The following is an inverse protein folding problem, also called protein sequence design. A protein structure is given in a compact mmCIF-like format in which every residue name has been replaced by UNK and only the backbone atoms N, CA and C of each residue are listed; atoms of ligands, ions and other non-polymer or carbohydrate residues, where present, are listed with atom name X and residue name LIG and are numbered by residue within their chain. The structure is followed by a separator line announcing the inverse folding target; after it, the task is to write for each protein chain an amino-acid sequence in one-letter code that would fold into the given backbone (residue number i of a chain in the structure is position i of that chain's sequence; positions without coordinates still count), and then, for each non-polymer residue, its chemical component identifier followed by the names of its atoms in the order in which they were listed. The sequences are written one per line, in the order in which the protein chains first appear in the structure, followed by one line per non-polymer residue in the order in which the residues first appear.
data_IF_399345574217
#
_entry.id   IF_399345574217
#
_cell.length_a   1.000
_cell.length_b   1.000
_cell.length_c   1.000
_cell.angle_alpha   90.00
_cell.angle_beta   90.00
_cell.angle_gamma   90.00
#
_symmetry.space_group_name_H-M   'P 1'
#
loop_
_entity.id
_entity.type
_entity.pdbx_description
1 polymer ?
#
# COMPACT_ATOMS: atom_id res chain seq x y z
N UNK A 1 -11.34 -2.55 12.78
CA UNK A 1 -10.52 -1.55 13.42
C UNK A 1 -9.44 -2.25 13.73
N UNK A 2 -8.32 -2.66 13.28
CA UNK A 2 -6.70 -3.40 13.63
C UNK A 2 -6.15 -2.49 14.55
N UNK A 3 -6.40 -3.09 16.47
CA UNK A 3 -6.48 -2.13 17.21
C UNK A 3 -4.51 -2.29 17.06
N UNK A 4 -3.73 -0.90 17.77
CA UNK A 4 -2.45 -0.57 17.95
C UNK A 4 -1.77 -2.02 18.79
N UNK A 5 -2.89 -3.01 19.35
CA UNK A 5 -2.24 -3.65 19.81
C UNK A 5 -1.55 -5.35 19.14
N UNK A 6 -2.76 -4.99 18.04
CA UNK A 6 -2.23 -6.05 16.97
C UNK A 6 -1.20 -6.39 16.02
N UNK A 7 -0.73 -5.05 15.92
CA UNK A 7 0.73 -4.32 15.80
C UNK A 7 1.87 -4.22 16.20
N UNK A 8 1.58 -4.21 17.80
CA UNK A 8 2.51 -4.19 18.58
C UNK A 8 2.58 -5.77 18.64
N UNK A 9 1.87 -6.75 18.71
CA UNK A 9 2.36 -8.11 18.82
C UNK A 9 2.71 -8.70 17.67
N UNK A 10 2.79 -8.07 16.13
CA UNK A 10 3.24 -8.26 15.22
C UNK A 10 5.15 -7.73 14.98
N UNK A 11 5.29 -6.61 16.15
CA UNK A 11 6.39 -6.55 16.11
C UNK A 11 7.58 -7.37 17.68
N UNK A 12 6.72 -7.84 18.36
CA UNK A 12 7.16 -8.16 19.33
C UNK A 12 7.42 -9.65 19.23
N UNK A 13 7.08 -10.66 18.06
CA UNK A 13 7.74 -11.68 17.23
C UNK A 13 8.95 -11.44 16.64
N UNK A 14 9.24 -10.37 15.57
CA UNK A 14 10.19 -10.29 15.20
C UNK A 14 11.78 -10.17 15.79
N UNK A 15 11.89 -9.66 17.34
CA UNK A 15 12.66 -9.47 18.12
C UNK A 15 13.30 -10.12 18.34
N UNK A 16 12.95 -11.86 18.28
CA UNK A 16 13.63 -12.69 19.01
C UNK A 16 14.72 -13.80 18.21
N UNK A 17 16.25 -13.25 18.33
CA UNK A 17 17.47 -13.74 17.92
C UNK A 17 16.80 -14.34 16.95
N UNK A 18 16.90 -14.14 15.30
CA UNK A 18 17.19 -15.25 14.66
C UNK A 18 17.90 -14.19 13.35
N UNK A 19 18.78 -14.86 13.07
CA UNK A 19 19.82 -14.53 11.99
C UNK A 19 19.10 -14.98 10.39
N UNK A 20 17.73 -14.91 10.92
CA UNK A 20 17.26 -15.22 9.26
C UNK A 20 16.26 -14.13 8.58
N UNK A 21 15.97 -13.73 7.66
CA UNK A 21 15.56 -12.98 7.01
C UNK A 21 14.07 -12.91 7.10
N UNK A 22 13.57 -11.52 7.54
CA UNK A 22 12.14 -11.54 7.83
C UNK A 22 11.76 -10.75 6.62
N UNK A 23 10.34 -10.94 6.70
CA UNK A 23 9.26 -10.37 5.26
C UNK A 23 8.35 -10.04 6.07
N UNK A 24 7.20 -8.83 5.82
CA UNK A 24 6.37 -8.49 6.48
C UNK A 24 5.49 -8.25 5.39
N UNK A 25 4.59 -9.31 4.92
CA UNK A 25 3.37 -9.12 3.73
C UNK A 25 2.34 -7.84 4.70
N UNK A 26 2.22 -6.82 3.78
CA UNK A 26 1.02 -6.26 4.77
C UNK A 26 -0.33 -6.24 3.42
N UNK A 27 -1.61 -6.40 3.91
CA UNK A 27 -2.49 -6.30 2.82
C UNK A 27 -3.10 -5.07 3.23
N UNK A 28 -3.87 -4.66 2.66
CA UNK A 28 -5.52 -3.71 2.54
C UNK A 28 -5.83 -4.03 4.09
N UNK A 29 -5.92 -3.18 4.69
CA UNK A 29 -6.95 -3.60 5.86
C UNK A 29 -8.70 -3.10 4.97
N UNK A 30 -9.64 -4.13 5.38
CA UNK A 30 -11.18 -4.02 5.09
C UNK A 30 -11.76 -3.13 4.99
N UNK A 31 -11.24 -2.32 5.94
CA UNK A 31 -12.10 -0.79 6.05
C UNK A 31 -11.55 -0.23 5.00
N UNK A 32 -10.10 0.19 4.71
CA UNK A 32 -9.67 0.78 3.72
C UNK A 32 -10.03 0.72 2.52
N UNK A 33 -10.21 -0.76 2.37
CA UNK A 33 -10.43 -1.29 1.05
C UNK A 33 -11.41 -0.93 0.80
N UNK A 34 -12.71 -1.36 1.59
CA UNK A 34 -13.95 -0.70 1.30
C UNK A 34 -13.97 0.48 0.81
N UNK A 35 -13.48 1.95 1.76
CA UNK A 35 -13.57 2.84 1.42
C UNK A 35 -13.11 3.55 0.20
N UNK A 36 -12.20 2.52 -0.15
CA UNK A 36 -10.82 3.03 -1.42
C UNK A 36 -12.29 2.66 -2.96
N UNK A 37 -12.43 1.45 -2.64
CA UNK A 37 -13.55 0.61 -3.52
C UNK A 37 -14.77 1.72 -3.56
N UNK A 38 -15.62 2.79 -2.72
CA UNK A 38 -16.30 3.10 -2.98
C UNK A 38 -15.72 4.45 -3.59
N UNK A 39 -14.74 5.21 -3.55
CA UNK A 39 -13.91 6.55 -3.96
C UNK A 39 -13.71 5.82 -5.60
N UNK A 40 -13.55 4.92 -5.91
CA UNK A 40 -13.17 4.30 -7.03
C UNK A 40 -14.91 4.07 -7.87
N UNK A 41 -15.82 3.82 -7.44
CA UNK A 41 -16.93 3.65 -8.03
C UNK A 41 -17.60 5.43 -7.95
N UNK A 42 -18.05 6.24 -7.25
CA UNK A 42 -17.92 7.43 -7.05
C UNK A 42 -17.06 8.35 -8.53
N UNK A 43 -16.05 8.16 -8.47
CA UNK A 43 -15.08 7.97 -9.21
C UNK A 43 -15.50 8.46 -10.71
N UNK A 44 -15.89 6.92 -10.98
CA UNK A 44 -16.21 6.53 -12.40
C UNK A 44 -17.13 7.00 -12.93
N UNK A 45 -18.45 6.95 -12.15
CA UNK A 45 -19.74 7.42 -12.10
C UNK A 45 -19.69 8.58 -12.71
N UNK A 46 -18.76 9.27 -12.64
CA UNK A 46 -18.63 11.10 -13.00
C UNK A 46 -19.15 11.73 -11.67
N UNK A 47 -19.13 11.22 -10.48
CA UNK A 47 -19.71 11.91 -9.26
C UNK A 47 -18.21 12.41 -8.58
N UNK A 48 -17.49 13.45 -9.36
CA UNK A 48 -16.10 14.00 -8.81
C UNK A 48 -16.09 13.96 -7.01
N UNK A 49 -16.77 15.48 -7.58
CA UNK A 49 -17.20 15.59 -5.80
C UNK A 49 -17.30 15.06 -4.72
N UNK A 50 -18.46 13.99 -4.71
CA UNK A 50 -18.22 12.42 -3.96
C UNK A 50 -17.14 11.83 -3.68
N UNK A 51 -16.25 11.76 -4.72
CA UNK A 51 -15.14 10.80 -4.63
C UNK A 51 -14.36 11.36 -4.20
N UNK A 52 -13.86 12.49 -4.14
CA UNK A 52 -13.32 13.50 -3.62
C UNK A 52 -13.22 13.31 -2.16
N UNK A 53 -14.58 13.94 -1.44
CA UNK A 53 -15.16 13.67 -0.16
C UNK A 53 -14.82 12.22 0.41
N UNK A 54 -15.11 11.52 -0.05
CA UNK A 54 -14.79 10.47 0.05
C UNK A 54 -13.27 9.59 0.70
N UNK A 55 -12.54 10.30 -0.39
CA UNK A 55 -10.88 9.89 -0.22
C UNK A 55 -10.49 11.72 0.55
N UNK A 56 -10.85 12.38 0.98
CA UNK A 56 -10.65 13.13 2.08
C UNK A 56 -11.03 12.30 3.59
N UNK A 57 -12.01 11.92 3.39
CA UNK A 57 -12.33 10.87 4.52
C UNK A 57 -11.21 9.58 4.85
N UNK A 58 -11.13 8.88 3.62
CA UNK A 58 -9.94 8.38 3.82
C UNK A 58 -8.58 8.95 4.86
N UNK A 59 -8.28 9.93 3.68
CA UNK A 59 -6.83 10.69 4.18
C UNK A 59 -6.96 10.93 5.72
N UNK A 60 -7.87 11.21 6.21
CA UNK A 60 -8.28 12.15 7.46
C UNK A 60 -8.04 10.83 8.53
N UNK A 61 -8.62 9.50 7.97
CA UNK A 61 -8.38 8.38 9.17
C UNK A 61 -7.50 8.03 9.05
N UNK A 62 -6.70 7.93 7.91
CA UNK A 62 -4.75 7.71 7.76
C UNK A 62 -4.29 8.42 8.76
N UNK A 63 -4.15 9.47 9.09
CA UNK A 63 -4.05 11.01 9.67
C UNK A 63 -3.80 10.75 11.11
N UNK A 64 -5.33 10.82 11.39
CA UNK A 64 -5.56 10.29 13.35
C UNK A 64 -4.52 9.01 13.56
N UNK A 65 -4.70 7.72 12.45
CA UNK A 65 -4.16 6.56 12.92
C UNK A 65 -2.38 6.47 13.53
N UNK A 66 -1.69 7.29 12.00
CA UNK A 66 -0.48 8.60 12.03
C UNK A 66 -0.36 8.97 13.82
N UNK A 67 -1.24 9.95 13.79
CA UNK A 67 -1.00 11.12 15.19
C UNK A 67 -1.09 10.02 16.22
N UNK A 68 -2.16 9.23 16.22
CA UNK A 68 -2.26 8.23 17.48
C UNK A 68 -0.94 6.86 17.74
N UNK A 69 -0.29 6.67 16.80
CA UNK A 69 0.47 5.55 16.89
C UNK A 69 2.29 6.07 16.85
N UNK A 70 2.57 6.99 16.11
CA UNK A 70 3.43 7.34 15.93
C UNK A 70 4.15 9.18 16.38
N UNK A 71 5.66 8.95 17.01
CA UNK A 71 6.02 10.02 17.89
C UNK A 71 6.98 10.42 16.86
N UNK A 72 8.47 9.97 16.69
CA UNK A 72 9.46 10.58 16.56
C UNK A 72 9.66 10.14 14.69
N UNK A 73 8.86 9.18 13.87
CA UNK A 73 8.50 8.47 12.65
C UNK A 73 7.35 9.33 12.22
N UNK A 74 6.78 10.05 12.74
CA UNK A 74 5.04 10.94 11.92
C UNK A 74 5.85 11.87 11.00
N UNK A 75 6.59 12.33 10.86
CA UNK A 75 7.12 13.39 10.16
C UNK A 75 7.19 13.06 9.12
N UNK A 76 8.22 11.64 8.69
CA UNK A 76 8.78 11.12 7.73
C UNK A 76 7.38 9.90 7.15
N UNK A 77 6.45 9.72 7.80
CA UNK A 77 5.63 9.11 7.62
C UNK A 77 4.31 9.67 6.68
N UNK A 78 3.74 11.04 7.38
CA UNK A 78 3.28 11.94 6.45
C UNK A 78 3.75 12.24 5.45
N UNK A 79 4.58 12.53 5.62
CA UNK A 79 5.66 12.87 3.85
C UNK A 79 5.38 12.25 2.90
N UNK A 80 5.44 10.79 2.84
CA UNK A 80 5.85 9.74 2.31
C UNK A 80 4.30 9.20 1.99
N UNK A 81 3.11 9.42 2.94
CA UNK A 81 1.56 8.97 2.94
C UNK A 81 0.95 10.52 1.57
N UNK A 82 1.75 11.56 1.93
CA UNK A 82 1.43 12.83 1.38
C UNK A 82 1.45 12.57 -0.47
N UNK A 83 2.71 12.41 -0.53
CA UNK A 83 3.27 11.97 -1.98
C UNK A 83 2.47 10.55 -2.79
N UNK A 84 1.69 9.39 -1.61
CA UNK A 84 0.99 8.79 -2.23
C UNK A 84 -0.90 9.08 -2.24
N UNK A 85 -1.33 9.77 -1.65
CA UNK A 85 -2.12 10.90 -1.87
C UNK A 85 -2.61 11.95 -3.13
N UNK A 86 -1.47 12.34 -2.87
CA UNK A 86 -1.40 13.78 -4.16
C UNK A 86 -1.38 12.77 -6.00
N UNK A 87 -0.73 11.82 -6.00
CA UNK A 87 -1.03 10.68 -6.68
C UNK A 87 -2.47 10.37 -7.20
N UNK A 88 -3.02 9.94 -6.11
CA UNK A 88 -4.65 9.60 -6.35
C UNK A 88 -5.44 10.66 -6.50
N UNK A 89 -5.52 11.97 -5.84
CA UNK A 89 -5.98 13.37 -6.00
C UNK A 89 -6.17 13.53 -7.71
N UNK A 90 -4.74 13.62 -7.82
CA UNK A 90 -4.59 13.60 -9.56
C UNK A 90 -5.29 13.14 -10.41
N UNK A 91 -5.50 11.75 -10.43
CA UNK A 91 -6.52 10.72 -10.90
C UNK A 91 -7.97 10.80 -10.67
N UNK A 92 -8.22 11.47 -9.21
CA UNK A 92 -9.76 12.02 -9.28
C UNK A 92 -10.01 13.37 -9.76
N UNK A 93 -9.10 14.32 -10.16
CA UNK A 93 -9.31 15.16 -10.87
C UNK A 93 -9.76 15.12 -12.26
N UNK A 94 -9.36 14.18 -13.11
CA UNK A 94 -9.24 13.72 -14.45
C UNK A 94 -10.56 13.11 -14.91
N UNK A 95 -10.92 12.75 -15.91
CA UNK A 95 -12.57 11.99 -16.45
C UNK A 95 -11.77 10.73 -16.71
N UNK A 96 -12.83 9.49 -16.50
CA UNK A 96 -12.50 8.13 -16.92
C UNK A 96 -12.69 8.16 -17.62
N UNK A 97 -11.81 7.40 -18.91
CA UNK A 97 -11.62 7.21 -20.30
C UNK A 97 -11.46 5.55 -20.29
N UNK A 98 -11.08 5.25 -19.67
CA UNK A 98 -10.99 3.40 -19.73
C UNK A 98 -11.54 2.62 -18.53
N UNK A 99 -12.10 1.44 -19.02
CA UNK A 99 -13.02 0.75 -18.27
C UNK A 99 -12.26 0.69 -16.43
N UNK A 100 -13.50 0.38 -15.96
CA UNK A 100 -13.65 0.58 -14.60
C UNK A 100 -12.91 -0.15 -13.85
N UNK A 101 -12.22 -1.57 -14.06
CA UNK A 101 -11.13 -1.99 -13.37
C UNK A 101 -9.92 -1.78 -12.99
N UNK A 102 -9.63 -1.24 -14.21
CA UNK A 102 -8.22 -0.15 -14.31
C UNK A 102 -8.21 0.54 -13.04
N UNK A 103 -9.34 1.99 -13.39
CA UNK A 103 -9.03 2.47 -12.03
C UNK A 103 -9.55 2.39 -10.89
N UNK A 104 -10.53 1.29 -10.57
CA UNK A 104 -10.28 0.43 -9.84
C UNK A 104 -9.14 0.22 -8.23
N UNK A 105 -8.38 -0.50 -9.92
CA UNK A 105 -6.81 -0.78 -9.52
C UNK A 105 -6.13 0.33 -9.15
N UNK A 106 -6.08 1.32 -10.04
CA UNK A 106 -5.12 2.25 -9.45
C UNK A 106 -5.55 3.19 -7.91
N UNK A 107 -6.37 2.93 -7.51
CA UNK A 107 -7.06 3.42 -6.12
C UNK A 107 -7.03 2.24 -5.54
N UNK A 108 -7.31 1.31 -5.33
CA UNK A 108 -7.70 -0.01 -4.06
C UNK A 108 -5.61 -0.20 -3.71
N UNK A 109 -5.34 -0.77 -4.86
CA UNK A 109 -3.98 -0.41 -4.77
C UNK A 109 -2.96 0.34 -3.63
N UNK A 110 -3.63 1.38 -3.80
CA UNK A 110 -2.91 2.27 -2.53
C UNK A 110 -2.93 1.69 -1.40
N UNK A 111 -4.11 1.18 -0.95
CA UNK A 111 -4.45 0.84 0.50
C UNK A 111 -3.16 0.56 1.17
N UNK A 112 -3.09 -0.61 0.19
CA UNK A 112 -1.84 -1.62 0.60
C UNK A 112 -0.64 -0.89 1.01
N UNK A 113 -0.06 -0.24 0.05
CA UNK A 113 1.22 0.65 0.15
C UNK A 113 0.63 1.72 1.53
N UNK A 114 -0.22 2.33 1.64
CA UNK A 114 -0.71 2.99 2.64
C UNK A 114 -0.62 2.64 4.33
N UNK A 115 -1.04 1.21 4.35
CA UNK A 115 -1.09 0.20 5.11
C UNK A 115 0.45 0.08 5.78
N UNK A 116 1.59 -0.94 4.27
CA UNK A 116 2.93 -0.72 4.68
C UNK A 116 3.55 0.00 5.23
N UNK A 117 3.66 1.42 4.56
CA UNK A 117 3.84 2.34 4.95
C UNK A 117 4.13 3.01 6.39
N UNK A 118 2.94 2.82 6.96
CA UNK A 118 3.04 3.39 8.07
C UNK A 118 3.16 2.14 9.10
N UNK A 119 3.04 0.89 8.82
CA UNK A 119 3.79 -0.51 9.70
C UNK A 119 5.09 -0.43 9.59
N UNK A 120 5.79 0.35 8.37
CA UNK A 120 7.17 0.27 8.38
C UNK A 120 7.54 1.37 8.79
N UNK A 121 7.08 2.58 9.45
CA UNK A 121 7.10 3.63 10.46
C UNK A 121 7.29 3.32 11.46
N UNK A 122 6.29 2.55 12.11
CA UNK A 122 5.80 2.06 13.25
C UNK A 122 7.04 1.07 13.73
N UNK A 123 7.61 -0.23 12.81
CA UNK A 123 8.85 -0.50 13.04
C UNK A 123 10.07 0.00 13.07
N UNK A 124 10.47 1.21 13.10
CA UNK A 124 11.52 2.18 12.92
C UNK A 124 10.76 3.05 14.28
N UNK A 125 9.69 3.47 14.91
CA UNK A 125 9.51 4.02 15.71
C UNK A 125 9.81 3.15 17.08
N UNK A 126 9.83 1.55 17.02
CA UNK A 126 10.65 0.69 17.91
C UNK A 126 11.87 0.16 17.91
N UNK A 127 12.71 1.05 17.17
CA UNK A 127 14.07 0.78 16.91
C UNK A 127 14.49 -0.23 16.21
N UNK A 128 13.26 -1.33 15.10
CA UNK A 128 13.80 -2.26 14.15
C UNK A 128 14.39 -1.26 12.86
N UNK A 129 15.36 -2.27 12.50
CA UNK A 129 16.02 -2.02 11.42
C UNK A 129 15.51 -2.83 10.36
N UNK A 130 14.39 -2.20 9.73
CA UNK A 130 13.64 -2.40 8.59
C UNK A 130 13.89 -1.72 6.94
N UNK A 131 13.73 -2.35 6.20
CA UNK A 131 14.17 -1.92 5.02
C UNK A 131 12.07 -1.73 4.13
N UNK A 132 11.86 -0.90 3.72
CA UNK A 132 10.56 -0.93 2.78
C UNK A 132 10.96 -1.04 1.68
N UNK A 133 9.66 -1.99 0.69
CA UNK A 133 9.98 -2.29 -0.32
C UNK A 133 8.85 -2.31 -0.93
N UNK A 134 8.67 -1.37 -2.51
CA UNK A 134 7.15 -1.18 -2.80
C UNK A 134 7.42 -2.29 -3.57
N UNK A 135 6.26 -3.64 -3.80
CA UNK A 135 6.06 -4.94 -4.36
C UNK A 135 6.06 -3.94 -5.66
N UNK A 136 5.33 -3.61 -6.26
CA UNK A 136 5.03 -3.05 -7.18
C UNK A 136 6.38 -2.54 -7.90
N UNK A 137 7.51 -2.07 -7.82
CA UNK A 137 8.58 -2.13 -8.40
C UNK A 137 9.29 -3.77 -8.12
N UNK A 138 8.53 -4.85 -7.85
CA UNK A 138 9.17 -5.85 -8.26
C UNK A 138 8.01 -7.26 -8.76
N UNK A 139 6.76 -7.01 -8.63
CA UNK A 139 5.98 -8.21 -8.77
C UNK A 139 5.20 -6.96 -10.56
N UNK A 140 5.53 -8.12 -11.54
CA UNK A 140 5.21 -7.64 -12.94
C UNK A 140 4.19 -8.17 -13.06
N UNK A 141 2.80 -7.83 -14.12
CA UNK A 141 1.56 -8.22 -14.01
C UNK A 141 1.05 -8.08 -15.02
N UNK A 142 0.05 -8.88 -15.57
CA UNK A 142 -0.33 -8.60 -17.12
C UNK A 142 -1.35 -7.11 -16.69
N UNK A 143 -2.09 -6.60 -18.08
CA UNK A 143 -3.08 -5.56 -17.86
C UNK A 143 -4.25 -6.13 -17.71
N UNK A 144 -4.46 -7.25 -17.30
CA UNK A 144 -5.91 -7.71 -17.19
C UNK A 144 -6.30 -7.03 -15.57
N UNK A 145 -6.55 -5.67 -15.59
CA UNK A 145 -7.09 -5.30 -14.11
C UNK A 145 -8.13 -6.02 -13.74
N UNK A 146 -8.26 -6.39 -12.42
CA UNK A 146 -9.16 -6.55 -11.15
C UNK A 146 -8.65 -8.58 -10.85
N UNK A 147 -8.13 -8.86 -11.85
CA UNK A 147 -7.37 -10.33 -11.99
C UNK A 147 -6.27 -10.69 -12.55
N UNK A 148 -5.30 -8.98 -12.47
CA UNK A 148 -4.29 -9.80 -13.08
C UNK A 148 -2.83 -11.11 -12.96
N UNK A 149 -2.40 -11.87 -13.94
CA UNK A 149 -1.46 -12.62 -13.94
C UNK A 149 -0.24 -12.30 -13.26
N UNK A 150 0.70 -13.02 -12.21
CA UNK A 150 2.14 -12.29 -12.23
C UNK A 150 3.07 -13.02 -13.43
N UNK A 151 3.68 -12.22 -14.20
CA UNK A 151 4.83 -12.85 -15.54
C UNK A 151 5.81 -12.81 -14.99
N UNK A 152 5.92 -14.55 -14.58
CA UNK A 152 6.95 -14.88 -13.25
C UNK A 152 8.49 -14.71 -13.53
N UNK A 153 8.97 -14.84 -15.31
CA UNK A 153 10.69 -14.73 -15.08
C UNK A 153 10.83 -13.49 -14.78
N UNK A 154 10.40 -12.59 -15.00
CA UNK A 154 10.97 -10.69 -14.55
C UNK A 154 11.03 -10.45 -12.99
N UNK A 155 9.32 -10.91 -12.40
CA UNK A 155 9.29 -10.98 -10.86
C UNK A 155 9.96 -11.17 -10.20
N UNK A 156 10.19 -12.98 -10.54
CA UNK A 156 11.58 -13.10 -9.65
C UNK A 156 12.94 -12.74 -9.54
N UNK A 157 13.44 -12.28 -11.21
CA UNK A 157 14.89 -11.46 -11.26
C UNK A 157 14.68 -10.03 -10.60
N UNK A 158 13.43 -9.43 -9.81
CA UNK A 158 13.54 -8.11 -9.66
C UNK A 158 13.69 -8.61 -8.02
N UNK A 159 12.40 -9.48 -7.87
CA UNK A 159 12.71 -10.27 -6.13
C UNK A 159 14.03 -10.65 -5.81
N UNK A 160 14.48 -11.08 -6.34
CA UNK A 160 16.00 -11.52 -6.26
C UNK A 160 17.08 -10.31 -5.98
N UNK A 161 16.61 -9.60 -6.74
CA UNK A 161 17.78 -8.27 -7.05
C UNK A 161 17.38 -7.36 -5.51
N UNK A 162 15.82 -7.06 -4.95
CA UNK A 162 15.59 -6.16 -4.42
C UNK A 162 15.55 -6.61 -2.77
N UNK A 163 15.25 -8.05 -2.65
CA UNK A 163 15.18 -8.72 -1.01
C UNK A 163 16.95 -9.13 -0.63
N UNK A 164 17.18 -8.40 0.90
CA UNK A 164 18.42 -8.31 0.67
C UNK A 164 18.73 -9.43 1.99
N UNK A 165 19.38 -10.58 1.68
CA UNK A 165 19.18 -11.55 3.04
C UNK A 165 19.91 -11.34 4.45
N UNK A 166 19.07 -11.94 5.37
CA UNK A 166 19.50 -11.44 6.35
C UNK A 166 18.82 -9.91 6.72
N UNK A 167 18.03 -9.46 6.02
CA UNK A 167 17.06 -7.86 6.74
C UNK A 167 15.94 -8.26 6.84
N UNK A 168 15.34 -7.39 7.83
CA UNK A 168 13.82 -7.40 7.56
C UNK A 168 13.32 -6.72 6.52
N UNK A 169 12.45 -6.94 5.92
CA UNK A 169 11.52 -6.34 5.06
C UNK A 169 10.13 -5.85 4.89
N UNK A 170 9.26 -4.94 5.01
CA UNK A 170 7.98 -4.61 4.91
C UNK A 170 7.79 -4.61 3.07
N UNK A 171 6.52 -4.61 2.91
CA UNK A 171 6.21 -4.57 1.61
C UNK A 171 4.82 -5.36 1.54
N UNK A 172 3.77 -4.87 0.05
CA UNK A 172 2.72 -5.50 0.32
C UNK A 172 2.28 -6.65 -0.13
N UNK A 173 1.12 -7.17 0.11
CA UNK A 173 0.50 -8.47 -0.63
C UNK A 173 -0.68 -8.18 -1.66
N UNK A 174 -1.39 -8.91 -2.54
CA UNK A 174 -1.91 -8.64 -3.51
C UNK A 174 -1.92 -7.79 -4.44
N UNK A 175 -1.03 -7.30 -4.58
CA UNK A 175 -0.79 -6.36 -5.59
C UNK A 175 0.46 -6.40 -6.10
N UNK A 176 0.44 -5.52 -7.47
CA UNK A 176 2.10 -5.67 -8.56
C UNK A 176 1.65 -4.35 -9.06
N UNK A 177 2.09 -4.41 -10.22
CA UNK A 177 1.92 -3.09 -11.59
C UNK A 177 2.37 -3.84 -12.97
N UNK A 178 1.77 -3.22 -14.09
CA UNK A 178 2.19 -3.64 -15.23
C UNK A 178 3.51 -2.59 -15.39
N UNK A 179 4.30 -3.44 -16.60
CA UNK A 179 5.41 -3.00 -16.80
C UNK A 179 5.38 -1.61 -17.87
N UNK A 180 3.99 -0.91 -17.76
CA UNK A 180 3.47 0.84 -17.57
C UNK A 180 3.42 1.45 -16.32
N UNK A 181 3.85 0.70 -15.41
CA UNK A 181 4.32 1.09 -13.93
C UNK A 181 2.24 1.49 -13.11
N UNK A 182 0.98 0.84 -14.00
CA UNK A 182 0.07 1.00 -13.70
C UNK A 182 -0.28 -0.25 -12.92
N UNK A 183 -1.00 0.67 -11.59
CA UNK A 183 -1.37 -0.51 -10.10
C UNK A 183 -2.11 -1.75 -10.90
N UNK A 184 -2.14 -3.02 -10.67
CA UNK A 184 -2.75 -4.00 -10.28
C UNK A 184 -3.14 -4.76 -9.04
N UNK A 185 -4.68 -5.44 -9.22
CA UNK A 185 -4.73 -6.13 -7.98
C UNK A 185 -4.22 -7.79 -8.60
N UNK A 186 -4.05 -8.35 -8.07
CA UNK A 186 -3.53 -10.15 -8.34
C UNK A 186 -5.05 -11.02 -7.97
N UNK A 187 -4.88 -11.77 -9.06
CA UNK A 187 -6.53 -12.92 -8.88
C UNK A 187 -5.22 -13.60 -7.70
#
# INVERSE_FOLDING_TARGET
MQNASDIRSASNSATANNVGSTCFLIETPALIDASLSEVSSAFFDGNKDIALQLFEAVKNNVFALVDGILLDQKAACISRLGDLFTEIEWLLHDKPVRAFPYYKDQIVCTGAVLASALFYHFLLEQGVDAVFVDIRDCIVTSDDFGEAGVLEPITLSRIQQTFIPGRTHVTQAGIGATDQNENATLS
#
